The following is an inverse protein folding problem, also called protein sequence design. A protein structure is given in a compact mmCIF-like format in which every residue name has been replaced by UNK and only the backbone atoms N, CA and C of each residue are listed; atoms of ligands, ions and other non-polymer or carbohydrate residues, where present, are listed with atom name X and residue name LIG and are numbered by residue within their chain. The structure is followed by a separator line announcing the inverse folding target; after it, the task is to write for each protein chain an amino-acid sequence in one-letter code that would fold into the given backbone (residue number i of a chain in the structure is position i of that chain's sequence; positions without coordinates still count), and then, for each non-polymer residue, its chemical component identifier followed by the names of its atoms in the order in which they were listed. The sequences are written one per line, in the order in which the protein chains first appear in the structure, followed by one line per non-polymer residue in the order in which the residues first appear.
data_IF_674286792757
#
_entry.id   IF_674286792757
#
_cell.length_a   1.000
_cell.length_b   1.000
_cell.length_c   1.000
_cell.angle_alpha   90.00
_cell.angle_beta   90.00
_cell.angle_gamma   90.00
#
_symmetry.space_group_name_H-M   'P 1'
#
loop_
_entity.id
_entity.type
_entity.pdbx_description
1 polymer ?
#
# COMPACT_ATOMS: atom_id res chain seq x y z
N UNK A 1 9.59 -24.11 -23.23
CA UNK A 1 9.67 -23.49 -22.55
C UNK A 1 10.33 -22.97 -21.31
N UNK A 2 10.93 -22.23 -20.25
CA UNK A 2 11.00 -21.78 -19.16
C UNK A 2 9.56 -22.04 -18.09
N UNK A 3 9.49 -22.93 -17.16
CA UNK A 3 8.38 -22.89 -16.13
C UNK A 3 8.36 -21.06 -15.72
N UNK A 4 7.47 -20.29 -15.63
CA UNK A 4 6.99 -18.65 -15.63
C UNK A 4 5.55 -18.93 -14.59
N UNK A 5 5.77 -18.37 -13.36
CA UNK A 5 4.38 -17.75 -12.30
C UNK A 5 4.42 -16.51 -13.40
N UNK A 6 3.05 -16.56 -13.60
CA UNK A 6 2.30 -14.86 -13.81
C UNK A 6 1.88 -14.34 -12.35
N UNK A 7 2.43 -13.26 -12.22
CA UNK A 7 1.80 -12.48 -11.02
C UNK A 7 1.81 -11.24 -11.21
N UNK A 8 0.11 -10.84 -11.38
CA UNK A 8 -0.64 -9.88 -11.79
C UNK A 8 -1.46 -8.55 -10.43
N UNK A 9 -1.27 -7.30 -10.89
CA UNK A 9 -1.67 -6.72 -9.95
C UNK A 9 -3.02 -6.67 -10.03
N UNK A 10 -3.69 -6.80 -8.90
CA UNK A 10 -5.40 -6.60 -8.59
C UNK A 10 -5.54 -5.38 -7.93
N UNK A 11 -4.57 -4.82 -7.74
CA UNK A 11 -5.12 -3.48 -6.21
C UNK A 11 -5.71 -2.24 -7.38
N UNK A 12 -7.01 -2.49 -6.96
CA UNK A 12 -7.79 -0.49 -7.39
C UNK A 12 -8.61 -1.58 -9.02
N UNK A 13 -8.64 -3.04 -9.06
CA UNK A 13 -9.20 -3.57 -10.50
C UNK A 13 -10.24 -4.21 -10.06
N UNK A 14 -11.34 -4.25 -11.02
CA UNK A 14 -12.65 -5.19 -11.03
C UNK A 14 -11.94 -6.58 -11.24
N UNK A 15 -12.51 -7.61 -10.71
CA UNK A 15 -12.75 -8.90 -11.23
C UNK A 15 -12.55 -9.23 -12.96
N UNK A 16 -13.18 -8.92 -13.74
CA UNK A 16 -12.80 -8.82 -14.90
C UNK A 16 -12.16 -8.32 -15.58
N UNK A 17 -11.29 -7.15 -15.37
CA UNK A 17 -10.33 -6.19 -15.70
C UNK A 17 -9.24 -7.30 -15.07
N UNK A 18 -9.52 -8.12 -14.31
CA UNK A 18 -8.02 -8.66 -13.45
C UNK A 18 -8.18 -9.66 -14.36
N UNK A 19 -8.76 -10.96 -14.68
CA UNK A 19 -9.51 -11.78 -15.42
C UNK A 19 -8.89 -11.60 -16.94
N UNK A 20 -9.26 -10.32 -17.96
CA UNK A 20 -9.14 -9.43 -19.40
C UNK A 20 -7.05 -9.68 -19.01
N UNK A 21 -6.54 -9.22 -18.15
CA UNK A 21 -5.15 -8.86 -17.96
C UNK A 21 -4.59 -10.51 -18.03
N UNK A 22 -5.34 -11.53 -17.29
CA UNK A 22 -4.45 -12.50 -17.19
C UNK A 22 -4.56 -13.24 -18.66
N UNK A 23 -5.47 -13.03 -19.18
CA UNK A 23 -5.74 -13.93 -20.33
C UNK A 23 -5.14 -13.47 -21.29
N UNK A 24 -4.53 -12.27 -21.31
CA UNK A 24 -3.66 -11.65 -22.30
C UNK A 24 -2.22 -12.04 -22.05
N UNK A 25 -1.96 -12.08 -21.09
CA UNK A 25 -0.47 -12.35 -20.55
C UNK A 25 -0.21 -13.68 -20.93
N UNK A 26 -1.29 -14.83 -20.28
CA UNK A 26 -0.77 -16.06 -20.88
C UNK A 26 -0.96 -16.22 -22.12
N UNK A 27 -1.54 -15.84 -22.58
CA UNK A 27 -1.16 -16.11 -24.49
C UNK A 27 -0.23 -15.01 -25.24
N UNK A 28 0.05 -14.16 -24.23
CA UNK A 28 1.82 -13.98 -24.87
C UNK A 28 2.74 -14.48 -24.52
N UNK A 29 2.56 -15.06 -23.22
CA UNK A 29 3.83 -16.35 -22.78
C UNK A 29 3.89 -17.14 -23.42
N UNK A 30 2.36 -17.97 -23.66
CA UNK A 30 2.63 -18.66 -25.18
C UNK A 30 3.10 -18.64 -26.24
N UNK A 31 2.79 -18.02 -26.83
CA UNK A 31 3.24 -17.19 -28.36
C UNK A 31 4.72 -16.76 -27.60
N UNK A 32 5.92 -16.76 -27.04
CA UNK A 32 7.29 -16.97 -26.77
C UNK A 32 7.58 -18.29 -26.19
N UNK A 33 6.80 -19.11 -26.44
CA UNK A 33 7.27 -20.73 -26.48
C UNK A 33 7.47 -21.03 -24.99
N UNK A 34 6.95 -20.02 -24.08
CA UNK A 34 6.75 -20.10 -22.75
C UNK A 34 5.98 -21.19 -21.33
N UNK A 35 5.76 -21.66 -20.87
CA UNK A 35 4.96 -22.57 -19.94
C UNK A 35 4.51 -21.65 -18.59
N UNK A 36 3.21 -21.13 -18.61
CA UNK A 36 2.46 -20.48 -17.24
C UNK A 36 2.37 -21.80 -16.47
N UNK A 37 2.94 -21.83 -15.42
CA UNK A 37 3.09 -22.97 -14.06
C UNK A 37 1.16 -22.39 -13.47
N UNK A 38 1.39 -21.03 -13.31
CA UNK A 38 0.50 -20.63 -12.18
C UNK A 38 0.32 -19.11 -12.63
N UNK A 39 -0.78 -18.86 -11.87
CA UNK A 39 -1.56 -17.58 -12.05
C UNK A 39 -1.75 -16.63 -10.48
N UNK A 40 -1.12 -15.79 -10.11
CA UNK A 40 -1.12 -15.33 -9.03
C UNK A 40 -1.94 -13.34 -8.98
N UNK A 41 -2.86 -13.34 -8.73
CA UNK A 41 -3.55 -11.69 -8.26
C UNK A 41 -2.79 -11.73 -7.22
N UNK A 42 -2.53 -10.95 -7.03
CA UNK A 42 -1.41 -10.36 -5.76
C UNK A 42 -1.92 -8.74 -5.55
N UNK A 43 -2.57 -8.69 -4.37
CA UNK A 43 -2.30 -7.37 -3.94
C UNK A 43 -4.21 -6.77 -4.12
N UNK A 44 -4.85 -8.37 -4.07
CA UNK A 44 -6.21 -8.07 -3.99
C UNK A 44 -6.88 -7.62 -2.93
N UNK A 45 -8.34 -6.69 -3.15
CA UNK A 45 -8.79 -6.32 -2.00
C UNK A 45 -9.27 -7.37 -1.28
N UNK A 46 -9.36 -7.73 -0.06
CA UNK A 46 -9.79 -8.64 0.85
C UNK A 46 -11.27 -8.99 0.66
N UNK A 47 -12.04 -7.88 0.59
CA UNK A 47 -13.68 -8.27 0.07
C UNK A 47 -13.83 -8.60 -1.35
N UNK A 48 -13.43 -8.86 -2.29
CA UNK A 48 -13.31 -9.14 -3.60
C UNK A 48 -12.24 -10.28 -3.78
N UNK A 49 -11.98 -11.02 -3.04
CA UNK A 49 -10.76 -12.40 -3.58
C UNK A 49 -11.45 -13.53 -3.91
N UNK A 50 -13.08 -13.53 -3.34
CA UNK A 50 -14.05 -14.46 -4.26
C UNK A 50 -14.09 -14.14 -5.87
N UNK A 51 -14.55 -13.28 -5.68
CA UNK A 51 -14.80 -12.60 -6.62
C UNK A 51 -13.87 -12.46 -8.18
N UNK A 52 -12.70 -12.06 -7.70
CA UNK A 52 -11.39 -11.86 -8.43
C UNK A 52 -11.02 -14.01 -8.24
N UNK A 53 -11.14 -14.60 -7.63
CA UNK A 53 -11.11 -15.95 -7.70
C UNK A 53 -12.06 -16.67 -9.04
N UNK A 54 -13.28 -16.62 -8.65
CA UNK A 54 -14.07 -16.64 -9.45
C UNK A 54 -14.27 -17.03 -11.11
N UNK A 55 -13.65 -15.08 -11.07
CA UNK A 55 -13.32 -14.68 -12.41
C UNK A 55 -12.22 -15.55 -13.24
N UNK A 56 -11.35 -15.27 -12.61
CA UNK A 56 -10.31 -16.65 -12.98
C UNK A 56 -10.59 -18.39 -13.33
N UNK A 57 -11.56 -19.12 -12.69
CA UNK A 57 -11.64 -19.87 -13.04
C UNK A 57 -11.76 -20.71 -15.01
N UNK A 58 -12.20 -19.32 -15.45
CA UNK A 58 -12.23 -19.36 -17.23
C UNK A 58 -10.33 -19.97 -17.60
N UNK A 59 -9.56 -19.03 -16.83
CA UNK A 59 -8.46 -19.19 -17.21
C UNK A 59 -7.71 -20.73 -16.97
N UNK A 60 -7.16 -21.46 -17.74
CA UNK A 60 -6.30 -22.08 -17.40
C UNK A 60 -4.22 -21.39 -17.81
N UNK A 61 -3.40 -21.57 -16.67
CA UNK A 61 -3.38 -22.64 -15.41
C UNK A 61 -4.27 -22.16 -14.06
N UNK A 62 -4.06 -22.83 -13.12
CA UNK A 62 -4.48 -22.97 -12.20
C UNK A 62 -4.16 -21.02 -11.40
N UNK A 63 -5.04 -20.42 -10.70
CA UNK A 63 -4.85 -19.28 -9.53
C UNK A 63 -5.13 -19.34 -8.61
N UNK A 64 -4.21 -18.35 -7.69
CA UNK A 64 -4.37 -17.73 -6.65
C UNK A 64 -4.63 -16.51 -6.40
N UNK A 65 -5.24 -15.76 -5.98
CA UNK A 65 -5.83 -14.21 -5.13
C UNK A 65 -4.76 -14.46 -3.61
N UNK A 66 -3.95 -13.13 -3.98
CA UNK A 66 -3.43 -13.00 -2.33
C UNK A 66 -3.89 -11.51 -2.48
N UNK A 67 -4.22 -11.39 -0.69
CA UNK A 67 -5.13 -10.30 -0.15
C UNK A 67 -3.59 -9.15 -0.80
N UNK A 68 -3.86 -7.45 -0.21
CA UNK A 68 -3.35 -6.62 0.00
C UNK A 68 -3.46 -6.44 1.32
N UNK A 69 -2.01 -6.12 1.83
CA UNK A 69 -1.33 -5.86 3.05
C UNK A 69 -0.39 -5.07 3.32
N UNK A 70 -1.57 -3.79 3.64
CA UNK A 70 -1.13 -2.51 3.65
C UNK A 70 0.50 -2.62 4.27
N UNK A 71 0.95 -3.21 5.48
CA UNK A 71 2.01 -3.05 6.18
C UNK A 71 2.75 -4.05 5.51
N UNK A 72 2.75 -4.59 4.28
CA UNK A 72 3.90 -5.40 3.92
C UNK A 72 4.48 -3.77 2.52
N UNK A 73 3.92 -3.05 2.64
CA UNK A 73 4.48 -1.94 1.38
C UNK A 73 4.62 -0.69 1.92
N UNK A 74 4.12 -0.18 2.88
CA UNK A 74 4.25 0.70 3.84
C UNK A 74 6.04 1.05 4.15
N UNK A 75 6.37 2.54 3.61
CA UNK A 75 7.95 2.43 3.99
C UNK A 75 7.75 2.45 5.38
N UNK A 76 9.20 2.68 6.03
CA UNK A 76 9.41 2.60 7.33
C UNK A 76 9.74 4.70 7.38
N UNK A 77 9.42 5.02 8.79
CA UNK A 77 9.53 6.63 8.62
C UNK A 77 11.21 6.85 8.66
N UNK A 78 12.50 5.80 8.89
CA UNK A 78 13.55 5.60 8.28
C UNK A 78 13.69 6.14 6.83
N UNK A 79 12.93 5.12 6.15
CA UNK A 79 12.85 5.40 4.46
C UNK A 79 12.45 6.68 4.16
N UNK A 80 11.77 7.26 4.53
CA UNK A 80 10.64 8.64 4.91
C UNK A 80 11.85 9.77 5.10
N UNK A 81 12.33 9.45 5.84
CA UNK A 81 13.50 10.41 5.89
C UNK A 81 14.64 10.32 5.03
N UNK A 82 15.56 8.99 4.99
CA UNK A 82 16.42 9.04 3.67
C UNK A 82 15.35 9.62 2.33
N UNK A 83 14.35 9.39 1.72
CA UNK A 83 14.24 9.68 0.91
C UNK A 83 13.62 10.95 0.42
N UNK A 84 13.65 12.16 1.37
CA UNK A 84 13.27 13.56 1.53
C UNK A 84 14.70 14.35 1.99
N UNK A 85 15.88 13.16 2.56
CA UNK A 85 17.05 14.01 2.56
C UNK A 85 17.14 14.49 4.30
N UNK A 86 16.36 14.43 5.08
CA UNK A 86 15.64 14.61 6.45
C UNK A 86 16.64 14.67 7.58
N UNK A 87 16.01 15.01 8.64
CA UNK A 87 17.19 15.29 9.63
C UNK A 87 16.42 15.07 10.69
N UNK A 88 16.68 14.24 12.00
CA UNK A 88 15.74 13.68 13.26
C UNK A 88 15.79 15.39 14.27
N UNK A 89 15.10 16.15 14.16
CA UNK A 89 14.90 17.12 15.42
C UNK A 89 14.66 16.93 16.62
N UNK A 90 13.49 16.00 16.92
CA UNK A 90 13.16 15.50 17.97
C UNK A 90 12.19 13.80 17.83
N UNK A 91 12.45 12.72 18.36
CA UNK A 91 11.93 11.97 18.49
C UNK A 91 12.88 10.67 19.01
N UNK A 92 12.79 9.13 19.31
CA UNK A 92 12.62 8.44 19.75
C UNK A 92 13.49 7.55 18.49
N UNK A 93 14.88 7.56 18.41
CA UNK A 93 15.67 6.44 17.21
C UNK A 93 14.91 5.32 16.64
N UNK A 94 14.74 4.43 17.97
CA UNK A 94 14.06 3.21 17.66
C UNK A 94 12.39 3.27 17.31
N UNK A 95 11.73 4.20 17.02
CA UNK A 95 10.39 4.21 16.50
C UNK A 95 10.69 4.69 14.91
N UNK A 96 12.14 4.97 14.19
CA UNK A 96 12.59 4.88 13.12
C UNK A 96 12.09 3.77 12.10
N UNK A 97 12.10 2.96 12.84
CA UNK A 97 11.57 1.55 12.16
C UNK A 97 9.85 1.21 11.63
N UNK A 98 9.31 2.07 12.51
CA UNK A 98 7.50 1.99 12.65
C UNK A 98 7.11 2.33 11.30
N UNK A 99 6.49 1.54 10.64
CA UNK A 99 5.55 1.49 9.27
C UNK A 99 5.03 3.06 9.40
N UNK A 100 5.04 3.63 8.24
CA UNK A 100 4.15 4.89 7.34
C UNK A 100 3.03 4.46 7.01
N UNK A 101 1.80 4.20 7.33
CA UNK A 101 0.49 3.34 6.62
C UNK A 101 -0.05 4.73 5.68
N UNK A 102 0.24 5.66 6.00
CA UNK A 102 -0.49 6.81 5.25
C UNK A 102 0.29 8.20 5.65
N UNK A 103 0.47 9.34 4.40
CA UNK A 103 0.76 10.46 4.59
C UNK A 103 -0.18 11.41 4.70
N UNK A 104 -0.30 12.89 5.21
CA UNK A 104 -1.46 13.66 5.25
C UNK A 104 -0.59 14.82 5.18
N UNK A 105 -0.99 15.41 4.08
CA UNK A 105 -0.64 17.05 3.96
C UNK A 105 -0.92 18.01 4.08
N UNK A 106 -0.68 18.45 5.82
CA UNK A 106 -1.25 19.59 6.36
C UNK A 106 -1.28 20.89 5.88
N UNK A 107 -1.22 21.20 4.50
CA UNK A 107 -1.93 22.43 4.36
C UNK A 107 -2.84 23.25 5.08
N UNK A 108 -3.64 22.83 5.44
CA UNK A 108 -4.88 23.43 5.61
C UNK A 108 -5.14 24.33 7.39
N UNK A 109 -5.77 24.38 8.03
CA UNK A 109 -5.65 24.66 9.76
C UNK A 109 -5.27 23.44 10.62
N UNK A 110 -4.99 23.52 12.04
CA UNK A 110 -4.71 22.55 12.88
C UNK A 110 -5.82 22.01 13.38
N UNK A 111 -7.24 22.43 13.20
CA UNK A 111 -8.00 21.50 13.83
C UNK A 111 -8.51 20.72 12.89
N UNK A 112 -8.71 21.18 11.53
CA UNK A 112 -9.15 20.18 10.11
C UNK A 112 -8.40 19.02 10.34
N UNK A 113 -7.07 19.15 10.42
CA UNK A 113 -5.60 18.60 10.44
C UNK A 113 -6.16 17.46 11.72
N UNK A 114 -6.20 17.97 13.03
CA UNK A 114 -6.90 16.39 13.58
C UNK A 114 -7.93 15.89 13.51
N UNK A 115 -8.84 16.21 13.00
CA UNK A 115 -10.05 15.38 12.48
C UNK A 115 -9.64 14.50 11.34
N UNK A 116 -8.07 14.32 10.74
CA UNK A 116 -7.50 13.60 9.70
C UNK A 116 -6.62 12.77 10.22
N UNK A 117 -6.46 12.92 11.33
CA UNK A 117 -5.41 12.02 11.86
C UNK A 117 -5.92 10.60 12.02
N UNK A 118 -4.99 9.09 11.75
CA UNK A 118 -5.37 7.82 11.73
C UNK A 118 -3.93 7.36 11.98
N UNK A 119 -3.92 5.93 12.59
CA UNK A 119 -2.95 5.43 12.78
C UNK A 119 -2.01 5.58 11.72
N UNK A 120 -0.56 5.01 12.27
CA UNK A 120 0.69 5.47 11.62
C UNK A 120 0.61 6.41 10.56
N UNK A 121 -0.33 7.28 10.62
CA UNK A 121 0.07 8.95 9.76
C UNK A 121 1.47 9.78 9.83
N UNK A 122 1.88 9.25 8.85
CA UNK A 122 2.97 10.82 8.77
C UNK A 122 2.12 12.11 8.38
N UNK A 123 2.99 12.80 8.71
CA UNK A 123 2.39 14.24 8.83
C UNK A 123 3.85 15.33 8.09
N UNK A 124 2.95 15.73 6.88
CA UNK A 124 3.68 17.14 6.14
C UNK A 124 3.09 18.14 6.39
N UNK A 125 3.85 18.99 6.59
CA UNK A 125 3.58 20.34 7.05
C UNK A 125 4.61 21.55 6.62
N UNK A 126 4.06 22.99 6.20
CA UNK A 126 5.37 23.92 6.10
C UNK A 126 5.82 24.21 7.51
N UNK A 127 7.32 24.28 7.48
CA UNK A 127 7.86 24.55 8.26
C UNK A 127 7.86 25.56 9.69
N UNK A 128 7.20 26.59 8.82
CA UNK A 128 6.04 27.77 9.39
C UNK A 128 5.17 27.88 9.99
N UNK A 129 4.56 26.37 9.96
CA UNK A 129 3.61 26.11 10.87
C UNK A 129 3.56 25.28 12.24
N UNK A 130 4.40 26.21 13.37
CA UNK A 130 4.38 25.58 14.15
C UNK A 130 3.04 24.81 14.86
N UNK A 131 1.78 26.12 14.78
CA UNK A 131 0.85 25.91 15.56
C UNK A 131 0.10 24.33 15.31
N UNK A 132 0.60 23.85 13.66
CA UNK A 132 0.19 22.66 13.27
C UNK A 132 0.95 21.67 13.97
N UNK A 133 2.14 21.69 14.14
CA UNK A 133 3.63 20.37 15.13
C UNK A 133 2.74 20.79 15.95
N UNK A 134 2.44 21.63 16.70
CA UNK A 134 1.94 21.73 18.52
C UNK A 134 0.78 21.01 18.97
N UNK A 135 -0.20 21.13 17.58
CA UNK A 135 -1.13 20.13 17.51
C UNK A 135 -1.06 18.53 17.41
N UNK A 136 -0.65 18.28 16.52
CA UNK A 136 -0.57 16.69 16.55
C UNK A 136 0.71 16.01 17.45
N UNK A 137 1.85 17.03 18.42
CA UNK A 137 2.59 16.85 19.16
C UNK A 137 1.67 16.04 20.34
N UNK A 138 0.90 17.59 20.39
CA UNK A 138 -0.71 17.10 21.90
C UNK A 138 -1.63 16.11 21.46
N UNK A 139 -1.77 15.77 20.39
CA UNK A 139 -2.97 14.64 20.11
C UNK A 139 -1.68 13.49 20.13
N UNK A 140 -0.78 13.46 19.53
CA UNK A 140 -0.08 12.09 19.88
C UNK A 140 0.19 11.31 21.43
N UNK A 141 -0.13 12.66 22.23
CA UNK A 141 0.01 12.51 23.80
C UNK A 141 -1.31 12.21 24.34
N UNK A 142 -2.46 12.41 23.48
CA UNK A 142 -3.59 12.79 24.17
C UNK A 142 -3.95 11.18 23.74
N UNK A 143 -5.08 10.46 25.12
CA UNK A 143 -5.43 9.23 25.05
C UNK A 143 -6.93 8.86 24.39
N UNK A 144 -6.80 8.79 23.10
CA UNK A 144 -7.91 8.15 22.22
C UNK A 144 -7.52 9.00 20.97
N UNK A 145 -6.31 9.38 21.01
CA UNK A 145 -5.72 10.34 19.77
C UNK A 145 -4.66 8.71 18.84
N UNK A 146 -5.04 8.60 17.92
CA UNK A 146 -4.62 7.69 16.76
C UNK A 146 -2.89 7.83 17.05
N UNK A 147 -1.90 7.12 16.71
CA UNK A 147 -0.74 7.29 17.30
C UNK A 147 0.34 6.69 16.18
#
# INVERSE_FOLDING_TARGET
GAPVVLAVKAKGRAPEQIAQVVEVCVDEIAAQHAYTAAVVANRCDPAMMGEVLDALKAVEPHSYVLPEEPLLVAPSVAELQAAVEGTVVQGDTALLDREVLDVLVAGMTAEHVLERLTEGVAVVTPGDRSDVVLAVLSAHAAEGFPS
#
